data_IF_266487851846
#
_entry.id   IF_266487851846
#
_cell.length_a   1.000
_cell.length_b   1.000
_cell.length_c   1.000
_cell.angle_alpha   90.00
_cell.angle_beta   90.00
_cell.angle_gamma   90.00
#
_symmetry.space_group_name_H-M   'P 1'
#
loop_
_entity.id
_entity.type
_entity.pdbx_description
1 polymer ?
#
# COMPACT_ATOMS: atom_id res chain seq x y z
N UNK A 1 17.03 10.11 -16.05
CA UNK A 1 16.36 10.37 -14.33
C UNK A 1 16.39 8.62 -14.08
N UNK A 2 16.91 8.61 -12.90
CA UNK A 2 16.98 7.28 -11.72
C UNK A 2 15.32 7.15 -11.14
N UNK A 3 14.70 5.90 -12.05
CA UNK A 3 13.30 5.65 -11.60
C UNK A 3 11.58 6.73 -12.16
N UNK A 4 10.84 6.71 -11.21
CA UNK A 4 9.85 6.86 -11.52
C UNK A 4 9.98 8.07 -10.67
N UNK A 5 9.32 9.44 -11.56
CA UNK A 5 9.71 11.20 -10.52
C UNK A 5 8.58 11.11 -10.00
N UNK A 6 7.43 10.57 -9.91
CA UNK A 6 5.99 10.70 -9.12
C UNK A 6 6.53 10.46 -7.62
N UNK A 7 7.15 9.13 -7.53
CA UNK A 7 7.05 8.40 -6.67
C UNK A 7 8.41 8.84 -5.56
N UNK A 8 9.58 9.05 -6.44
CA UNK A 8 10.44 10.13 -5.73
C UNK A 8 10.13 11.74 -4.89
N UNK A 9 9.59 11.95 -5.59
CA UNK A 9 8.30 13.26 -4.90
C UNK A 9 7.97 13.43 -3.71
N UNK A 10 7.45 12.39 -3.63
CA UNK A 10 6.10 11.69 -2.96
C UNK A 10 7.26 11.13 -1.60
N UNK A 11 8.16 10.43 -1.66
CA UNK A 11 8.89 9.72 -0.66
C UNK A 11 9.88 10.97 -0.34
N UNK A 12 10.24 11.69 -1.49
CA UNK A 12 11.37 12.74 -0.74
C UNK A 12 10.22 14.08 0.04
N UNK A 13 8.95 14.03 -0.09
CA UNK A 13 7.85 14.71 0.81
C UNK A 13 7.73 14.48 2.03
N UNK A 14 7.72 12.72 2.38
CA UNK A 14 7.18 12.39 3.63
C UNK A 14 8.77 12.40 4.36
N UNK A 15 10.00 11.54 3.80
CA UNK A 15 11.56 11.82 4.32
C UNK A 15 11.59 13.20 5.02
N UNK A 16 11.45 14.00 4.11
CA UNK A 16 11.68 15.67 4.99
C UNK A 16 11.12 15.61 5.72
N UNK A 17 9.96 15.35 6.44
CA UNK A 17 9.08 15.59 7.81
C UNK A 17 9.51 14.94 9.00
N UNK A 18 10.60 13.53 8.40
CA UNK A 18 11.17 13.03 9.97
C UNK A 18 11.96 13.48 10.59
N UNK A 19 12.92 14.13 9.93
CA UNK A 19 13.75 15.04 11.87
C UNK A 19 13.09 15.76 12.28
N UNK A 20 12.29 16.65 11.48
CA UNK A 20 11.20 17.78 12.50
C UNK A 20 10.43 16.94 13.06
N UNK A 21 10.04 15.75 12.98
CA UNK A 21 9.29 14.98 14.19
C UNK A 21 10.17 14.54 15.25
N UNK A 22 10.82 13.87 14.94
CA UNK A 22 12.21 13.49 16.04
C UNK A 22 12.91 14.57 16.42
N UNK A 23 12.78 15.59 16.42
CA UNK A 23 13.21 16.91 16.88
C UNK A 23 12.63 16.81 17.78
N UNK A 24 10.92 17.23 17.38
CA UNK A 24 9.80 17.86 18.28
C UNK A 24 9.61 16.73 19.61
N UNK A 25 9.67 15.34 19.40
CA UNK A 25 9.69 14.76 20.57
C UNK A 25 11.01 14.38 21.26
N UNK A 26 12.04 14.25 20.71
CA UNK A 26 13.13 14.92 21.74
C UNK A 26 12.64 16.28 22.57
N UNK A 27 12.60 16.94 22.29
CA UNK A 27 12.33 18.39 22.82
C UNK A 27 11.02 18.18 24.11
N UNK A 28 9.99 17.75 23.46
CA UNK A 28 8.99 17.27 24.47
C UNK A 28 8.67 16.13 25.34
N UNK A 29 9.60 15.24 25.36
CA UNK A 29 9.48 14.10 26.22
C UNK A 29 11.10 13.42 26.51
N UNK A 30 12.02 14.17 25.49
CA UNK A 30 13.11 13.63 26.26
C UNK A 30 13.94 12.52 25.28
N UNK A 31 14.90 12.03 25.57
CA UNK A 31 15.55 10.75 24.66
C UNK A 31 15.37 9.42 25.17
N UNK A 32 14.08 9.69 26.45
CA UNK A 32 13.74 8.27 27.01
C UNK A 32 12.81 7.71 26.38
N UNK A 33 12.31 8.51 25.55
CA UNK A 33 10.59 7.90 24.43
C UNK A 33 11.27 8.18 23.50
N UNK A 34 12.07 8.84 22.84
CA UNK A 34 12.87 8.91 21.42
C UNK A 34 13.15 7.17 21.44
N UNK A 35 14.47 7.18 21.70
CA UNK A 35 14.99 5.53 21.83
C UNK A 35 13.70 4.44 21.83
N UNK A 36 13.40 4.05 22.49
CA UNK A 36 12.10 3.05 22.01
C UNK A 36 11.32 3.34 20.87
N UNK A 37 10.66 4.21 20.57
CA UNK A 37 10.09 4.81 19.12
C UNK A 37 11.18 4.19 17.61
N UNK A 38 12.13 4.87 17.81
CA UNK A 38 13.17 4.79 16.84
C UNK A 38 13.80 3.17 16.96
N UNK A 39 13.19 2.38 17.86
CA UNK A 39 13.70 1.34 17.61
C UNK A 39 12.21 0.59 17.28
N UNK A 40 10.82 0.96 17.67
CA UNK A 40 9.73 0.10 17.05
C UNK A 40 9.72 0.59 15.12
N UNK A 41 9.86 1.75 14.92
CA UNK A 41 10.42 2.58 13.63
C UNK A 41 10.98 1.46 12.54
N UNK A 42 12.21 0.70 13.31
CA UNK A 42 12.75 0.08 12.49
C UNK A 42 12.39 -1.09 12.23
N UNK A 43 12.19 -1.86 13.54
CA UNK A 43 11.17 -2.91 13.82
C UNK A 43 10.14 -3.34 12.78
N UNK A 44 9.08 -2.57 12.54
CA UNK A 44 7.85 -2.21 11.65
C UNK A 44 8.59 -1.84 9.99
N UNK A 45 9.50 -1.54 10.11
CA UNK A 45 10.32 -1.38 8.38
C UNK A 45 10.71 -2.69 8.34
N UNK A 46 11.55 -3.37 9.24
CA UNK A 46 11.64 -4.63 8.55
C UNK A 46 10.75 -5.82 8.52
N UNK A 47 9.79 -5.69 9.30
CA UNK A 47 8.59 -6.19 8.81
C UNK A 47 7.71 -5.75 7.66
N UNK A 48 7.51 -4.54 7.03
CA UNK A 48 7.35 -4.56 6.12
C UNK A 48 8.28 -5.16 5.18
N UNK A 49 9.59 -4.38 5.00
CA UNK A 49 10.18 -5.13 4.14
C UNK A 49 10.32 -7.14 3.90
N UNK A 50 9.95 -7.20 5.25
CA UNK A 50 9.95 -9.44 4.58
C UNK A 50 8.47 -9.52 4.12
N UNK A 51 7.38 -8.55 4.11
CA UNK A 51 6.00 -8.86 3.51
C UNK A 51 6.11 -8.72 1.94
N UNK A 52 7.02 -7.37 2.27
CA UNK A 52 7.02 -7.25 0.53
C UNK A 52 8.03 -7.77 -0.18
N UNK A 53 8.88 -8.21 0.15
CA UNK A 53 10.03 -9.03 -0.26
C UNK A 53 9.24 -10.53 -0.27
N UNK A 54 8.33 -10.66 0.06
CA UNK A 54 7.46 -12.53 0.09
C UNK A 54 7.02 -13.17 -1.35
N UNK A 55 7.50 -13.26 -1.37
CA UNK A 55 7.04 -14.17 -2.84
C UNK A 55 6.44 -15.79 -2.98
N UNK A 56 5.71 -15.89 -3.43
CA UNK A 56 4.84 -17.57 -3.79
C UNK A 56 5.65 -17.74 -5.43
N UNK A 57 6.69 -18.69 -5.38
CA UNK A 57 7.41 -19.34 -6.31
C UNK A 57 7.02 -20.31 -6.86
N UNK A 58 5.45 -20.38 -8.08
CA UNK A 58 4.98 -21.44 -8.47
C UNK A 58 5.98 -22.49 -9.80
N UNK A 59 6.59 -23.43 -9.53
CA UNK A 59 6.97 -24.07 -10.66
C UNK A 59 6.56 -24.01 -12.37
N UNK A 60 7.24 -24.08 -12.77
CA UNK A 60 6.41 -24.17 -14.32
C UNK A 60 7.77 -24.81 -15.18
N UNK A 61 7.26 -25.80 -15.68
CA UNK A 61 7.61 -26.60 -17.21
C UNK A 61 7.51 -26.14 -18.35
N UNK A 62 8.21 -25.43 -18.74
CA UNK A 62 8.34 -25.58 -20.44
C UNK A 62 8.13 -26.87 -21.12
N UNK A 63 7.37 -26.82 -22.47
CA UNK A 63 7.33 -28.21 -23.58
C UNK A 63 8.82 -28.22 -24.18
N UNK A 64 9.52 -29.66 -23.57
CA UNK A 64 10.44 -29.85 -24.21
C UNK A 64 10.71 -30.28 -25.58
N UNK A 65 11.17 -29.64 -26.60
CA UNK A 65 10.97 -29.75 -27.91
C UNK A 65 12.00 -31.32 -27.65
N UNK A 66 11.14 -32.37 -28.30
CA UNK A 66 11.80 -33.80 -28.79
C UNK A 66 12.61 -33.95 -29.99
N UNK A 67 13.60 -34.03 -30.50
CA UNK A 67 14.44 -33.84 -30.66
C UNK A 67 15.59 -35.63 -31.01
N UNK A 68 14.99 -36.19 -32.00
CA UNK A 68 15.55 -38.16 -31.76
C UNK A 68 14.40 -38.88 -30.73
N UNK A 69 15.63 -39.26 -30.38
CA UNK A 69 14.88 -40.26 -28.91
C UNK A 69 15.49 -39.67 -27.48
N UNK A 70 16.14 -38.55 -27.46
CA UNK A 70 16.59 -37.96 -26.63
C UNK A 70 15.83 -36.44 -26.10
N UNK A 71 15.23 -36.36 -24.72
CA UNK A 71 14.53 -35.56 -24.45
C UNK A 71 15.50 -33.89 -24.12
N UNK A 72 15.95 -33.03 -24.46
CA UNK A 72 16.61 -32.34 -24.46
C UNK A 72 16.55 -30.74 -24.56
N UNK A 73 16.59 -30.00 -23.35
CA UNK A 73 16.06 -28.38 -22.99
C UNK A 73 14.81 -28.62 -22.38
N UNK A 74 15.01 -28.71 -21.23
CA UNK A 74 13.58 -28.29 -20.42
C UNK A 74 13.96 -27.92 -18.80
N UNK A 75 14.69 -26.55 -19.02
CA UNK A 75 14.33 -25.57 -17.88
C UNK A 75 13.65 -25.56 -17.29
N UNK A 76 13.63 -25.78 -15.90
CA UNK A 76 12.35 -25.50 -15.08
C UNK A 76 12.64 -24.13 -14.67
N UNK A 77 11.52 -23.29 -14.65
CA UNK A 77 11.39 -21.87 -14.21
C UNK A 77 10.27 -22.19 -13.54
N UNK A 78 10.66 -20.68 -12.50
CA UNK A 78 9.15 -20.41 -11.53
C UNK A 78 8.49 -19.10 -12.08
N UNK A 79 7.43 -19.01 -12.01
CA UNK A 79 6.80 -17.71 -11.91
C UNK A 79 6.58 -17.39 -10.50
N UNK A 80 7.27 -16.02 -10.35
CA UNK A 80 6.94 -15.39 -8.98
C UNK A 80 5.77 -14.66 -8.38
N UNK A 81 4.70 -15.30 -7.63
CA UNK A 81 4.08 -14.48 -7.32
C UNK A 81 4.07 -14.05 -5.98
N UNK A 82 4.11 -12.06 -6.15
CA UNK A 82 4.02 -11.68 -4.58
C UNK A 82 2.91 -11.06 -4.07
N UNK A 83 3.44 -11.60 -2.31
CA UNK A 83 2.27 -11.92 -1.22
C UNK A 83 1.60 -10.41 -1.78
N UNK A 84 2.00 -9.14 -1.81
CA UNK A 84 1.53 -7.74 -2.38
C UNK A 84 1.77 -7.40 -3.35
N UNK A 85 1.10 -7.56 -4.11
CA UNK A 85 0.94 -7.12 -6.19
C UNK A 85 0.31 -5.81 -6.03
N UNK A 86 -0.26 -5.50 -4.61
CA UNK A 86 -0.73 -3.85 -5.13
C UNK A 86 0.04 -2.63 -5.07
N UNK A 87 0.78 -3.13 -3.80
CA UNK A 87 1.64 -2.00 -3.15
C UNK A 87 1.54 -0.86 -2.26
N UNK A 88 1.72 0.43 -2.70
CA UNK A 88 1.16 1.33 -2.04
C UNK A 88 -0.34 2.26 -2.50
N UNK A 89 -0.57 1.79 -3.67
CA UNK A 89 -1.72 2.55 -4.36
C UNK A 89 -2.91 1.89 -3.94
N UNK A 90 -3.45 1.15 -3.43
CA UNK A 90 -4.39 0.94 -2.75
C UNK A 90 -4.42 2.00 -1.19
N UNK A 91 -3.60 2.07 -1.00
CA UNK A 91 -3.84 2.91 0.47
C UNK A 91 -3.50 4.20 0.45
N UNK A 92 -3.17 4.75 -0.64
CA UNK A 92 -3.25 6.63 -1.38
C UNK A 92 -5.30 5.97 -2.18
N UNK A 93 -5.39 4.93 -2.90
CA UNK A 93 -6.82 5.37 -3.31
C UNK A 93 -7.68 5.58 -1.60
N UNK A 94 -7.12 5.05 -0.68
CA UNK A 94 -8.23 4.17 0.66
C UNK A 94 -8.43 6.24 0.85
N UNK A 95 -7.39 6.41 0.97
CA UNK A 95 -7.11 8.12 1.53
C UNK A 95 -7.66 8.79 0.79
N UNK A 96 -7.45 8.92 -0.36
CA UNK A 96 -8.26 10.14 -1.06
C UNK A 96 -9.93 9.97 -0.71
N UNK A 97 -10.20 8.67 -0.90
CA UNK A 97 -11.59 8.66 -0.97
C UNK A 97 -12.53 9.29 0.65
N UNK A 98 -11.47 8.89 1.79
CA UNK A 98 -11.83 9.61 3.02
C UNK A 98 -12.00 10.80 2.74
N UNK A 99 -10.87 11.62 2.27
CA UNK A 99 -10.63 12.89 1.88
C UNK A 99 -11.90 13.75 1.17
N UNK A 100 -12.44 13.03 0.12
CA UNK A 100 -13.97 13.46 -0.50
C UNK A 100 -15.04 14.39 0.55
N UNK A 101 -15.44 13.15 1.66
CA UNK A 101 -16.26 13.92 3.02
C UNK A 101 -16.24 15.49 3.18
N UNK A 102 -14.73 15.24 3.76
CA UNK A 102 -14.44 16.39 4.25
C UNK A 102 -13.96 17.99 3.36
N UNK A 103 -13.79 17.27 1.75
CA UNK A 103 -14.03 18.86 0.88
C UNK A 103 -15.50 18.81 1.06
N UNK A 104 -16.76 18.14 0.87
CA UNK A 104 -17.82 18.81 0.93
C UNK A 104 -18.46 19.02 2.18
N UNK A 105 -17.92 18.72 3.00
CA UNK A 105 -18.28 19.59 4.63
C UNK A 105 -17.93 20.82 4.45
N UNK A 106 -16.52 21.50 4.00
CA UNK A 106 -15.82 22.50 3.39
C UNK A 106 -16.66 23.41 2.56
N UNK A 107 -17.46 22.98 1.67
CA UNK A 107 -18.18 23.72 0.53
C UNK A 107 -19.43 24.10 1.39
N UNK A 108 -20.00 23.43 2.08
CA UNK A 108 -21.20 23.48 3.07
C UNK A 108 -21.29 24.97 3.69
N UNK A 109 -22.54 25.86 3.37
CA UNK A 109 -22.98 26.81 4.29
C UNK A 109 -22.40 27.26 5.81
N UNK A 110 -21.79 27.68 6.35
CA UNK A 110 -21.19 27.70 8.37
C UNK A 110 -22.61 28.37 8.59
N UNK A 111 -23.72 29.01 7.91
CA UNK A 111 -24.51 30.01 8.84
C UNK A 111 -26.14 28.83 8.78
N UNK A 112 -25.72 27.60 8.06
CA UNK A 112 -27.17 26.49 9.00
C UNK A 112 -26.66 25.79 9.72
N UNK A 113 -27.31 26.02 11.13
CA UNK A 113 -27.49 24.69 11.87
C UNK A 113 -26.99 23.09 11.63
N UNK A 114 -28.27 22.35 10.81
CA UNK A 114 -27.68 21.63 9.90
C UNK A 114 -26.09 21.34 9.15
N UNK A 115 -26.05 21.86 8.54
CA UNK A 115 -25.01 22.18 7.88
C UNK A 115 -23.40 21.51 8.87
N UNK A 116 -23.44 22.57 10.00
CA UNK A 116 -22.41 22.38 11.11
C UNK A 116 -22.35 21.08 11.99
N UNK A 117 -23.56 21.17 11.87
CA UNK A 117 -23.74 19.49 12.58
C UNK A 117 -23.02 18.32 12.23
N UNK A 118 -23.45 18.48 10.62
CA UNK A 118 -22.83 17.51 9.55
C UNK A 118 -21.28 17.32 9.71
N UNK A 119 -20.69 18.60 9.53
CA UNK A 119 -19.30 19.15 9.54
C UNK A 119 -18.92 18.78 10.69
N UNK A 120 -19.06 18.86 11.83
CA UNK A 120 -18.86 18.23 13.19
C UNK A 120 -18.46 16.76 13.19
N UNK A 121 -19.82 16.09 12.40
CA UNK A 121 -20.28 14.66 12.63
C UNK A 121 -19.00 14.05 11.76
N UNK A 122 -18.63 14.45 10.84
CA UNK A 122 -17.33 14.15 9.75
C UNK A 122 -15.96 14.40 10.86
N UNK A 123 -16.02 15.51 10.88
CA UNK A 123 -14.75 15.69 11.78
C UNK A 123 -14.18 15.19 12.59
N UNK A 124 -15.40 14.64 13.41
CA UNK A 124 -15.06 13.98 14.82
C UNK A 124 -15.07 12.45 14.53
N UNK A 125 -16.25 11.85 13.32
CA UNK A 125 -15.54 10.64 12.94
C UNK A 125 -14.55 10.01 11.34
N UNK A 126 -14.76 10.76 10.92
CA UNK A 126 -13.82 10.27 9.73
C UNK A 126 -12.61 11.75 9.25
N UNK A 127 -12.33 12.32 10.12
CA UNK A 127 -10.99 12.85 10.39
C UNK A 127 -10.46 12.77 11.35
N UNK A 128 -10.66 12.60 12.08
CA UNK A 128 -9.87 12.59 13.77
C UNK A 128 -9.67 10.62 13.16
N UNK A 129 -8.06 10.38 13.97
CA UNK A 129 -7.46 9.04 13.54
C UNK A 129 -7.68 8.63 14.45
N UNK A 130 -8.08 9.00 15.85
CA UNK A 130 -7.89 8.20 17.04
C UNK A 130 -9.27 8.33 17.13
N UNK A 131 -10.58 7.84 16.13
CA UNK A 131 -11.93 7.86 16.16
C UNK A 131 -11.94 6.26 15.74
N UNK A 132 -12.18 5.12 16.46
CA UNK A 132 -13.06 3.67 16.11
C UNK A 132 -13.59 3.96 14.70
N UNK A 133 -14.58 4.94 14.55
CA UNK A 133 -15.26 4.67 13.22
C UNK A 133 -14.44 4.79 12.23
N UNK A 134 -13.13 5.64 12.61
CA UNK A 134 -11.95 6.14 11.15
C UNK A 134 -10.77 5.30 11.09
N UNK A 135 -10.73 4.16 11.94
CA UNK A 135 -9.85 3.07 12.10
C UNK A 135 -10.66 1.98 11.36
N UNK A 136 -11.99 1.51 11.41
CA UNK A 136 -12.58 0.50 10.82
C UNK A 136 -12.81 1.15 9.63
N UNK A 137 -13.69 2.17 9.31
CA UNK A 137 -13.75 2.77 7.67
C UNK A 137 -12.71 2.41 6.81
N UNK A 138 -11.50 3.49 7.50
CA UNK A 138 -10.12 3.12 6.35
C UNK A 138 -9.59 1.53 6.34
N UNK A 139 -9.65 1.12 7.32
CA UNK A 139 -9.37 -0.48 7.60
C UNK A 139 -10.02 -1.18 6.26
N UNK A 140 -11.26 -1.23 6.56
CA UNK A 140 -11.78 -1.66 5.43
C UNK A 140 -11.66 -1.12 3.67
N UNK A 141 -11.38 -0.02 4.01
CA UNK A 141 -11.35 0.36 2.40
C UNK A 141 -9.98 0.07 2.09
N UNK A 142 -8.98 0.01 2.71
CA UNK A 142 -7.71 -0.45 2.38
C UNK A 142 -8.04 -1.98 2.37
N UNK A 143 -8.44 -2.58 2.75
CA UNK A 143 -8.89 -4.11 2.43
C UNK A 143 -9.30 -4.47 1.60
N UNK A 144 -10.66 -3.98 1.10
CA UNK A 144 -11.15 -3.11 -0.30
C UNK A 144 -10.84 -3.00 -1.29
N UNK A 145 -10.27 -2.11 -1.40
CA UNK A 145 -8.88 -1.23 -2.59
C UNK A 145 -7.87 -2.26 -3.12
N UNK A 146 -7.39 -3.12 -1.78
CA UNK A 146 -6.18 -3.98 -2.26
C UNK A 146 -6.76 -5.30 -2.99
N UNK A 147 -7.71 -6.15 -2.46
CA UNK A 147 -8.60 -6.86 -3.25
C UNK A 147 -8.53 -6.41 -4.39
N UNK A 148 -9.42 -5.30 -4.70
CA UNK A 148 -10.08 -4.58 -6.04
C UNK A 148 -9.63 -4.41 -7.00
N UNK A 149 -7.58 -3.82 -6.16
CA UNK A 149 -6.77 -3.70 -7.22
C UNK A 149 -5.50 -4.99 -8.05
N UNK A 150 -5.45 -5.87 -6.62
CA UNK A 150 -4.80 -7.10 -6.92
C UNK A 150 -5.84 -8.17 -8.28
N UNK A 151 -7.03 -7.91 -7.94
CA UNK A 151 -7.94 -8.55 -9.10
C UNK A 151 -8.12 -8.16 -10.17
N UNK A 152 -8.16 -6.78 -10.63
CA UNK A 152 -7.73 -6.07 -11.68
C UNK A 152 -5.98 -6.10 -12.30
N UNK A 153 -5.29 -5.98 -11.14
CA UNK A 153 -3.76 -5.94 -11.97
C UNK A 153 -3.18 -7.77 -12.09
N UNK A 154 -4.22 -8.61 -12.16
CA UNK A 154 -3.55 -9.94 -12.01
C UNK A 154 -4.94 -10.72 -12.40
N UNK A 155 -4.45 -10.60 -13.82
CA UNK A 155 -5.61 -11.44 -14.95
C UNK A 155 -4.72 -13.08 -15.36
N UNK A 156 -5.16 -14.23 -14.32
CA UNK A 156 -4.65 -15.43 -14.55
C UNK A 156 -4.93 -15.89 -16.25
N UNK A 157 -5.92 -15.33 -16.88
CA UNK A 157 -6.11 -15.84 -18.23
C UNK A 157 -5.38 -15.39 -19.45
N UNK A 158 -4.64 -14.29 -19.20
CA UNK A 158 -3.56 -13.42 -19.66
C UNK A 158 -2.31 -14.00 -19.07
N UNK A 159 -1.92 -14.16 -17.84
CA UNK A 159 -0.65 -14.96 -17.55
C UNK A 159 -0.64 -16.36 -18.14
N UNK A 160 -1.79 -17.05 -18.12
CA UNK A 160 -1.73 -18.82 -18.84
C UNK A 160 -1.53 -18.48 -20.48
N UNK A 161 -2.00 -17.73 -20.72
CA UNK A 161 -1.88 -17.18 -22.34
C UNK A 161 -0.31 -16.79 -23.43
N UNK A 162 -0.04 -15.91 -21.74
CA UNK A 162 1.43 -15.67 -21.56
C UNK A 162 2.81 -16.92 -21.89
N UNK A 163 2.45 -17.81 -20.85
CA UNK A 163 3.09 -18.87 -20.33
C UNK A 163 3.03 -19.90 -21.71
N UNK A 164 1.19 -19.98 -22.26
CA UNK A 164 1.63 -20.97 -23.90
C UNK A 164 2.46 -20.32 -24.94
N UNK A 165 2.53 -19.12 -24.65
CA UNK A 165 3.17 -18.78 -25.66
C UNK A 165 4.76 -18.62 -26.14
N UNK A 166 4.57 -18.68 -24.44
CA UNK A 166 6.07 -18.62 -24.06
C UNK A 166 7.32 -19.90 -24.20
N UNK A 167 6.29 -21.26 -24.04
CA UNK A 167 6.41 -22.91 -24.31
C UNK A 167 5.84 -23.37 -25.27
#
# INVERSE_FOLDING_TARGET
>A
GIGNGMSLLIFASVVSSFPVAGAQINAERGMGLLLPLLLLAVAIMVAIVFVELGQRRIPVQFSKRVVGNKMTGGQSTYIPLKVNQSGVIPVIFASSVLYLPLLFTQVLPADRSWAVSIQRWVDTNLVQPDSIVYILVYGFLIVGFAYFYTAIQFDPAKQADTIRRQG
#
